data_IF_307979533453
#
_entry.id   IF_307979533453
#
_cell.length_a   1.000
_cell.length_b   1.000
_cell.length_c   1.000
_cell.angle_alpha   90.00
_cell.angle_beta   90.00
_cell.angle_gamma   90.00
#
_symmetry.space_group_name_H-M   'P 1'
#
loop_
_entity.id
_entity.type
_entity.pdbx_description
1 polymer ?
#
# COMPACT_ATOMS: atom_id res chain seq x y z
N UNK A 1 -44.13 -19.54 59.32
CA UNK A 1 -43.96 -20.45 58.17
C UNK A 1 -44.58 -20.49 57.40
N UNK A 2 -44.42 -19.68 56.14
CA UNK A 2 -45.03 -19.27 54.98
C UNK A 2 -44.63 -18.88 53.57
N UNK A 3 -44.41 -19.85 52.40
CA UNK A 3 -43.77 -19.63 51.35
C UNK A 3 -43.66 -18.06 50.81
N UNK A 4 -42.37 -18.11 50.27
CA UNK A 4 -42.44 -17.29 48.91
C UNK A 4 -41.63 -17.72 47.64
N UNK A 5 -42.57 -18.15 47.04
CA UNK A 5 -42.28 -17.48 45.48
C UNK A 5 -41.21 -17.64 44.58
N UNK A 6 -41.72 -18.96 44.08
CA UNK A 6 -40.63 -19.13 42.53
C UNK A 6 -40.98 -18.31 41.30
N UNK A 7 -39.93 -17.81 41.02
CA UNK A 7 -39.53 -17.06 39.91
C UNK A 7 -39.17 -17.84 38.74
N UNK A 8 -40.03 -18.61 37.98
CA UNK A 8 -39.03 -19.14 37.01
C UNK A 8 -38.80 -17.82 35.81
N UNK A 9 -37.80 -17.69 35.29
CA UNK A 9 -37.32 -16.89 34.17
C UNK A 9 -37.05 -17.75 33.16
N UNK A 10 -37.55 -17.44 31.75
CA UNK A 10 -36.75 -18.40 30.58
C UNK A 10 -35.83 -17.34 29.96
N UNK A 11 -34.78 -18.35 30.05
CA UNK A 11 -33.36 -18.06 29.51
C UNK A 11 -33.87 -17.85 28.00
N UNK A 12 -34.20 -16.80 27.19
CA UNK A 12 -34.27 -16.65 25.86
C UNK A 12 -32.61 -16.73 25.31
N UNK A 13 -32.30 -18.00 25.29
CA UNK A 13 -30.99 -17.66 23.78
C UNK A 13 -31.06 -17.01 23.12
N UNK A 14 -30.48 -16.25 22.65
CA UNK A 14 -29.73 -15.70 21.77
C UNK A 14 -29.31 -16.29 20.56
N UNK A 15 -29.93 -16.92 19.83
CA UNK A 15 -29.44 -17.59 18.28
C UNK A 15 -29.90 -16.51 17.19
N UNK A 16 -28.13 -16.45 17.51
CA UNK A 16 -27.35 -15.47 16.56
C UNK A 16 -27.68 -16.72 15.43
N UNK A 17 -27.90 -16.04 14.11
CA UNK A 17 -28.35 -17.31 12.90
C UNK A 17 -26.81 -16.72 12.47
N UNK A 18 -25.77 -17.81 12.39
CA UNK A 18 -24.56 -17.31 11.49
C UNK A 18 -24.70 -18.01 10.22
N UNK A 19 -24.88 -16.97 9.54
CA UNK A 19 -25.06 -16.84 7.79
C UNK A 19 -23.47 -17.24 7.53
N UNK A 20 -23.72 -18.46 7.14
CA UNK A 20 -21.96 -19.14 7.29
C UNK A 20 -21.48 -18.62 5.80
N UNK A 21 -20.57 -17.83 5.68
CA UNK A 21 -19.34 -16.85 4.85
C UNK A 21 -18.94 -18.55 4.21
N UNK A 22 -19.30 -18.81 3.82
CA UNK A 22 -18.05 -19.86 2.51
C UNK A 22 -17.03 -18.99 2.78
N UNK A 23 -15.70 -20.22 3.19
CA UNK A 23 -14.18 -19.77 3.49
C UNK A 23 -13.96 -19.65 1.89
N UNK A 24 -13.01 -19.20 1.53
CA UNK A 24 -12.51 -18.85 0.54
C UNK A 24 -12.11 -20.05 -0.48
N UNK A 25 -11.39 -21.22 0.77
CA UNK A 25 -10.74 -22.83 0.23
C UNK A 25 -12.34 -23.74 0.19
N UNK A 26 -13.27 -23.70 0.19
CA UNK A 26 -14.96 -23.76 0.12
C UNK A 26 -15.41 -23.63 -1.32
N UNK A 27 -15.54 -22.25 -1.79
CA UNK A 27 -15.65 -22.08 -3.18
C UNK A 27 -15.01 -22.78 -4.11
N UNK A 28 -15.65 -22.51 -5.30
CA UNK A 28 -15.62 -23.50 -6.39
C UNK A 28 -14.44 -22.52 -7.11
N UNK A 29 -13.93 -22.44 -8.40
CA UNK A 29 -13.04 -22.07 -9.11
C UNK A 29 -13.42 -20.75 -9.87
N UNK A 30 -15.11 -20.60 -9.79
CA UNK A 30 -15.79 -19.85 -10.63
C UNK A 30 -16.28 -18.62 -9.43
N UNK A 31 -16.66 -19.38 -7.90
CA UNK A 31 -16.68 -18.73 -7.21
C UNK A 31 -15.63 -17.51 -6.49
N UNK A 32 -14.43 -18.27 -6.46
CA UNK A 32 -13.45 -17.63 -5.97
C UNK A 32 -13.41 -16.47 -7.09
N UNK A 33 -13.26 -16.95 -8.47
CA UNK A 33 -12.77 -15.88 -9.57
C UNK A 33 -14.01 -14.77 -9.59
N UNK A 34 -15.25 -14.62 -9.11
CA UNK A 34 -15.97 -13.63 -9.07
C UNK A 34 -15.80 -12.88 -8.21
N UNK A 35 -15.37 -13.45 -6.40
CA UNK A 35 -15.05 -12.95 -4.88
C UNK A 35 -13.57 -12.12 -5.58
N UNK A 36 -12.80 -12.29 -6.28
CA UNK A 36 -11.52 -11.98 -6.61
C UNK A 36 -11.83 -10.78 -7.50
N UNK A 37 -12.55 -10.53 -8.05
CA UNK A 37 -13.34 -9.67 -9.03
C UNK A 37 -14.07 -8.81 -8.42
N UNK A 38 -14.68 -8.64 -7.41
CA UNK A 38 -15.75 -7.63 -6.77
C UNK A 38 -14.69 -7.00 -5.48
N UNK A 39 -13.68 -8.34 -5.25
CA UNK A 39 -12.74 -7.41 -4.00
C UNK A 39 -11.34 -6.63 -4.97
N UNK A 40 -11.20 -6.67 -5.65
CA UNK A 40 -10.27 -5.57 -7.04
C UNK A 40 -11.47 -4.70 -7.50
N UNK A 41 -12.49 -4.79 -7.95
CA UNK A 41 -13.67 -3.90 -8.09
C UNK A 41 -13.96 -2.98 -6.84
N UNK A 42 -13.59 -3.27 -5.68
CA UNK A 42 -13.95 -2.08 -4.65
C UNK A 42 -12.82 -2.00 -4.35
N UNK A 43 -11.30 -2.63 -4.29
CA UNK A 43 -10.28 -1.72 -4.21
C UNK A 43 -9.91 -0.64 -5.36
N UNK A 44 -10.41 -0.87 -6.20
CA UNK A 44 -10.78 -0.22 -7.53
C UNK A 44 -11.54 1.33 -7.13
N UNK A 45 -12.60 1.41 -6.43
CA UNK A 45 -13.40 1.84 -6.50
C UNK A 45 -12.88 2.99 -5.27
N UNK A 46 -12.02 2.27 -4.46
CA UNK A 46 -11.37 3.16 -3.18
C UNK A 46 -10.57 4.01 -3.46
N UNK A 47 -9.44 3.43 -4.21
CA UNK A 47 -8.69 4.05 -4.71
C UNK A 47 -8.76 5.40 -5.61
N UNK A 48 -9.96 4.84 -6.55
CA UNK A 48 -10.70 6.03 -7.17
C UNK A 48 -11.74 7.32 -6.05
N UNK A 49 -12.16 6.84 -5.07
CA UNK A 49 -12.42 8.00 -3.97
C UNK A 49 -11.43 8.73 -2.84
N UNK A 50 -9.82 8.13 -3.37
CA UNK A 50 -8.86 8.61 -1.84
C UNK A 50 -7.61 8.51 -3.39
N UNK A 51 -7.52 10.02 -3.31
CA UNK A 51 -6.74 10.66 -4.52
C UNK A 51 -5.12 10.33 -3.61
N UNK A 52 -4.74 10.25 -2.67
CA UNK A 52 -3.43 9.43 -2.66
C UNK A 52 -2.97 7.91 -3.18
N UNK A 53 -4.48 6.71 -2.56
CA UNK A 53 -4.46 5.81 -3.36
C UNK A 53 -4.57 5.67 -4.85
N UNK A 54 -5.23 6.69 -5.42
CA UNK A 54 -5.17 6.61 -6.66
C UNK A 54 -4.08 7.25 -7.11
N UNK A 55 -3.16 8.30 -6.94
CA UNK A 55 -1.87 8.57 -7.22
C UNK A 55 -0.85 7.38 -7.03
N UNK A 56 -0.94 6.55 -5.81
CA UNK A 56 -0.16 5.62 -5.42
C UNK A 56 -0.28 4.56 -6.94
N UNK A 57 -1.41 4.17 -7.20
CA UNK A 57 -1.86 3.10 -8.21
C UNK A 57 -1.51 3.38 -9.74
N UNK A 58 -1.75 5.24 -9.91
CA UNK A 58 -1.11 5.01 -11.16
C UNK A 58 0.43 5.65 -11.24
N UNK A 59 1.04 5.32 -10.01
CA UNK A 59 2.54 5.27 -10.22
C UNK A 59 3.19 4.19 -10.54
N UNK A 60 2.53 2.97 -9.43
CA UNK A 60 2.57 1.31 -9.92
C UNK A 60 2.40 1.03 -11.01
N UNK A 61 1.28 1.29 -11.69
CA UNK A 61 0.88 0.88 -13.28
C UNK A 61 1.72 1.69 -14.03
N UNK A 62 3.08 2.61 -13.73
CA UNK A 62 3.93 3.02 -14.70
C UNK A 62 4.98 2.17 -14.67
N UNK A 63 5.37 1.28 -13.36
CA UNK A 63 6.11 0.19 -13.52
C UNK A 63 6.12 -0.96 -14.28
N UNK A 64 6.56 -1.49 -15.13
CA UNK A 64 6.70 -2.65 -16.18
C UNK A 64 6.33 -3.62 -16.31
N UNK A 65 7.23 -4.14 -15.03
CA UNK A 65 6.97 -5.36 -14.04
C UNK A 65 5.38 -5.38 -13.29
N UNK A 66 4.91 -4.67 -12.90
CA UNK A 66 3.52 -4.55 -12.59
C UNK A 66 2.82 -4.25 -14.14
N UNK A 67 2.61 -3.63 -14.94
CA UNK A 67 1.82 -3.42 -16.32
C UNK A 67 2.26 -5.10 -16.98
N UNK A 68 3.05 -5.87 -16.86
CA UNK A 68 3.51 -7.00 -17.43
C UNK A 68 2.43 -7.89 -16.55
N UNK A 69 2.58 -7.91 -14.96
CA UNK A 69 1.78 -9.49 -14.48
C UNK A 69 0.19 -8.51 -14.78
N UNK A 70 -0.19 -7.68 -14.34
CA UNK A 70 -1.59 -7.56 -14.82
C UNK A 70 -2.27 -7.72 -16.26
N UNK A 71 -0.91 -7.35 -16.93
CA UNK A 71 -1.82 -7.76 -18.35
C UNK A 71 -1.72 -9.58 -18.80
N UNK A 72 -0.56 -10.25 -18.00
CA UNK A 72 -0.20 -11.37 -18.15
C UNK A 72 -1.83 -12.43 -17.33
N UNK A 73 -2.15 -11.97 -16.38
CA UNK A 73 -3.93 -11.94 -15.49
C UNK A 73 -5.01 -11.18 -16.54
N UNK A 74 -4.60 -10.29 -16.94
CA UNK A 74 -5.98 -10.00 -18.29
C UNK A 74 -5.79 -11.14 -19.49
N UNK A 75 -4.54 -11.68 -19.76
CA UNK A 75 -4.59 -12.57 -20.68
C UNK A 75 -5.11 -14.19 -20.20
N UNK A 76 -5.23 -14.27 -19.37
CA UNK A 76 -5.89 -15.48 -18.88
C UNK A 76 -7.24 -15.85 -19.01
N UNK A 77 -7.48 -17.09 -19.58
CA UNK A 77 -8.65 -17.78 -19.99
C UNK A 77 -9.55 -17.57 -19.04
N UNK A 78 -10.02 -17.44 -17.90
CA UNK A 78 -10.81 -17.16 -16.70
C UNK A 78 -11.15 -15.82 -16.67
N UNK A 79 -10.33 -15.04 -16.53
CA UNK A 79 -10.62 -13.62 -17.16
C UNK A 79 -11.24 -13.41 -18.28
N UNK A 80 -10.72 -14.19 -19.28
CA UNK A 80 -11.53 -13.56 -20.70
C UNK A 80 -13.05 -14.16 -20.54
N UNK A 81 -13.04 -15.23 -20.09
CA UNK A 81 -14.22 -15.63 -19.86
C UNK A 81 -15.54 -15.13 -19.09
N UNK A 82 -15.17 -14.69 -17.83
CA UNK A 82 -15.94 -13.53 -17.03
C UNK A 82 -16.21 -12.40 -17.91
N UNK A 83 -15.07 -11.66 -18.56
CA UNK A 83 -15.45 -10.59 -19.05
C UNK A 83 -15.92 -10.78 -19.98
N UNK A 84 -15.95 -11.85 -21.08
CA UNK A 84 -17.39 -12.06 -22.17
C UNK A 84 -18.47 -12.32 -21.63
N UNK A 85 -18.81 -13.37 -20.71
CA UNK A 85 -19.83 -13.02 -19.78
C UNK A 85 -20.56 -11.94 -19.36
N UNK A 86 -19.73 -10.88 -18.65
CA UNK A 86 -19.82 -9.76 -18.55
C UNK A 86 -20.46 -8.65 -19.50
N UNK A 87 -19.75 -9.08 -20.62
CA UNK A 87 -20.09 -8.51 -22.00
C UNK A 87 -21.29 -8.62 -22.51
N UNK A 88 -21.73 -9.74 -22.62
CA UNK A 88 -22.82 -10.18 -23.02
C UNK A 88 -23.94 -9.93 -21.93
N UNK A 89 -23.60 -9.05 -20.60
CA UNK A 89 -24.63 -9.27 -19.48
C UNK A 89 -25.88 -7.90 -20.23
N UNK A 90 -26.64 -7.69 -19.65
CA UNK A 90 -27.44 -6.62 -20.31
C UNK A 90 -27.09 -5.61 -19.37
N UNK A 91 -26.83 -5.13 -17.83
CA UNK A 91 -26.49 -4.50 -17.19
C UNK A 91 -25.18 -3.85 -18.14
N UNK A 92 -24.02 -4.58 -17.68
CA UNK A 92 -22.87 -3.93 -19.10
C UNK A 92 -23.30 -3.23 -20.20
N UNK A 93 -24.05 -3.91 -21.08
CA UNK A 93 -24.51 -2.86 -22.44
C UNK A 93 -25.30 -1.96 -22.21
N UNK A 94 -26.08 -1.63 -21.15
CA UNK A 94 -26.58 -0.53 -20.79
C UNK A 94 -25.94 0.47 -19.88
N UNK A 95 -24.69 0.00 -19.23
CA UNK A 95 -24.02 0.85 -18.59
C UNK A 95 -22.80 1.47 -19.66
N UNK A 96 -22.18 0.83 -20.65
CA UNK A 96 -21.89 1.03 -22.41
C UNK A 96 -22.21 2.11 -22.96
N UNK A 97 -23.99 1.87 -23.06
CA UNK A 97 -24.65 3.16 -23.51
C UNK A 97 -24.41 4.04 -22.94
N UNK A 98 -24.80 4.08 -21.42
CA UNK A 98 -25.08 5.25 -21.04
C UNK A 98 -23.64 5.95 -21.01
N UNK A 99 -22.49 5.52 -20.43
CA UNK A 99 -20.78 6.08 -21.03
C UNK A 99 -20.59 6.36 -22.26
N UNK A 100 -21.30 5.98 -23.48
CA UNK A 100 -21.17 6.67 -24.60
C UNK A 100 -21.38 7.58 -24.94
N UNK A 101 -23.00 7.77 -24.38
CA UNK A 101 -23.79 9.01 -24.39
C UNK A 101 -23.16 10.38 -23.14
N UNK A 102 -22.89 10.28 -22.05
CA UNK A 102 -22.04 10.73 -21.44
C UNK A 102 -20.54 11.35 -22.09
N UNK A 103 -20.14 10.16 -22.77
CA UNK A 103 -18.51 10.81 -23.23
C UNK A 103 -18.99 11.78 -24.35
N UNK A 104 -19.96 11.26 -25.19
CA UNK A 104 -20.53 11.95 -26.22
C UNK A 104 -20.35 13.55 -26.11
N UNK A 105 -20.48 14.05 -24.51
CA UNK A 105 -20.66 15.01 -23.73
C UNK A 105 -19.29 16.10 -23.80
N UNK A 106 -18.92 16.73 -24.12
CA UNK A 106 -17.37 17.40 -24.71
C UNK A 106 -17.52 18.42 -23.23
N UNK A 107 -18.32 19.00 -22.34
CA UNK A 107 -18.21 19.41 -20.95
C UNK A 107 -18.00 18.07 -19.90
N UNK A 108 -18.84 17.27 -20.37
CA UNK A 108 -18.17 16.29 -19.42
C UNK A 108 -17.16 15.48 -19.34
N UNK A 109 -16.52 15.38 -20.81
CA UNK A 109 -15.14 15.30 -20.33
C UNK A 109 -14.36 15.81 -20.25
N UNK A 110 -14.10 17.26 -20.53
CA UNK A 110 -13.21 18.27 -20.10
C UNK A 110 -13.29 18.03 -18.43
N UNK A 111 -15.14 18.08 -17.34
CA UNK A 111 -14.71 18.51 -16.21
C UNK A 111 -14.30 17.26 -15.42
N UNK A 112 -14.36 15.78 -16.67
CA UNK A 112 -13.69 14.14 -15.67
C UNK A 112 -12.11 14.97 -16.21
N UNK A 113 -11.69 15.14 -16.82
CA UNK A 113 -10.24 15.57 -17.01
C UNK A 113 -9.98 16.18 -15.67
N UNK A 114 -10.25 17.60 -15.54
CA UNK A 114 -9.72 18.33 -14.48
C UNK A 114 -9.92 18.10 -13.22
N UNK A 115 -11.32 16.96 -13.02
CA UNK A 115 -11.36 15.92 -11.87
C UNK A 115 -10.39 15.17 -11.71
N UNK A 116 -9.79 14.64 -12.55
CA UNK A 116 -8.60 13.87 -12.35
C UNK A 116 -7.28 14.40 -12.34
N UNK A 117 -7.35 15.23 -13.15
CA UNK A 117 -5.94 16.21 -12.98
C UNK A 117 -5.57 16.84 -11.29
N UNK A 118 -6.91 17.25 -10.79
CA UNK A 118 -7.02 17.61 -9.34
C UNK A 118 -6.77 16.54 -8.26
N UNK A 119 -7.26 15.62 -8.48
CA UNK A 119 -7.29 14.30 -7.51
C UNK A 119 -5.91 13.89 -7.88
N UNK A 120 -5.21 13.74 -8.92
CA UNK A 120 -3.82 13.73 -8.73
C UNK A 120 -3.15 13.87 -8.47
N UNK A 121 -3.09 15.57 -8.81
CA UNK A 121 -1.93 16.57 -7.56
C UNK A 121 -2.17 16.83 -6.45
N UNK A 122 -3.73 16.39 -5.75
CA UNK A 122 -3.51 16.38 -4.34
C UNK A 122 -2.94 15.49 -3.68
N UNK A 123 -3.48 14.22 -4.82
CA UNK A 123 -2.72 12.67 -4.17
C UNK A 123 -1.35 13.01 -3.98
N UNK A 124 -0.97 13.34 -5.23
CA UNK A 124 0.63 13.53 -4.96
C UNK A 124 1.16 14.47 -4.17
N UNK A 125 0.13 15.46 -3.73
CA UNK A 125 0.51 16.47 -2.60
C UNK A 125 0.49 16.00 -1.34
N UNK A 126 -0.37 14.97 -0.72
CA UNK A 126 -0.42 14.81 0.40
C UNK A 126 0.56 13.18 0.47
N UNK A 127 0.96 12.78 -0.72
CA UNK A 127 2.16 11.54 -0.93
C UNK A 127 3.48 12.11 -0.60
N UNK A 128 3.53 13.58 -0.86
CA UNK A 128 4.75 14.38 -0.59
C UNK A 128 4.70 15.03 0.84
N UNK A 129 3.74 15.13 1.38
CA UNK A 129 3.39 15.76 2.82
C UNK A 129 3.60 14.72 3.48
N UNK A 130 2.96 13.92 3.67
CA UNK A 130 3.26 11.93 4.05
C UNK A 130 4.74 12.09 4.55
N UNK A 131 5.30 11.95 2.90
CA UNK A 131 7.07 12.00 2.81
C UNK A 131 7.87 12.67 3.37
N UNK A 132 7.67 14.04 3.48
CA UNK A 132 8.27 14.88 4.10
C UNK A 132 7.98 14.41 5.95
N UNK A 133 7.19 14.73 6.08
CA UNK A 133 6.63 14.44 7.75
C UNK A 133 7.37 12.98 8.39
N UNK A 134 7.30 12.02 7.33
CA UNK A 134 7.92 10.75 8.10
C UNK A 134 9.70 11.06 7.46
N UNK A 135 9.94 11.69 6.83
CA UNK A 135 11.62 12.21 6.73
C UNK A 135 11.98 12.97 7.75
N UNK A 136 11.12 13.66 8.43
CA UNK A 136 11.50 14.87 9.33
C UNK A 136 11.87 14.27 10.44
N UNK A 137 10.26 13.20 11.24
CA UNK A 137 10.48 12.51 11.97
C UNK A 137 11.49 11.16 12.43
N UNK A 138 11.91 10.89 11.27
CA UNK A 138 13.30 9.76 10.76
C UNK A 138 14.37 10.37 11.13
N UNK A 139 14.53 12.00 10.58
CA UNK A 139 15.34 12.65 10.90
C UNK A 139 15.55 13.37 12.73
N UNK A 140 14.20 13.63 12.98
CA UNK A 140 14.14 13.88 14.52
C UNK A 140 15.01 12.85 15.20
N UNK A 141 14.31 11.89 15.17
CA UNK A 141 14.48 10.14 15.64
C UNK A 141 16.32 10.13 15.53
N UNK A 142 16.84 10.12 14.42
CA UNK A 142 18.52 10.10 14.22
C UNK A 142 19.04 11.06 14.93
N UNK A 143 18.70 12.48 15.43
CA UNK A 143 18.92 13.33 16.44
C UNK A 143 19.06 12.95 18.05
N UNK A 144 17.77 12.28 18.35
CA UNK A 144 17.87 11.92 19.56
C UNK A 144 18.77 10.73 19.94
N UNK A 145 19.70 11.56 21.21
CA UNK A 145 20.75 10.24 21.38
C UNK A 145 20.45 8.98 21.81
N UNK A 146 19.44 8.75 22.48
CA UNK A 146 18.90 7.44 23.06
C UNK A 146 18.61 6.63 21.56
N UNK A 147 17.76 7.20 20.68
CA UNK A 147 17.55 6.27 19.60
C UNK A 147 19.43 6.21 18.57
N UNK A 148 20.72 6.89 18.80
CA UNK A 148 21.39 6.58 17.96
C UNK A 148 22.46 5.85 19.08
N UNK A 149 21.89 5.72 19.94
CA UNK A 149 22.66 4.81 21.25
C UNK A 149 21.90 3.07 20.71
N UNK A 150 20.61 2.79 20.76
CA UNK A 150 20.25 1.99 20.39
C UNK A 150 20.13 1.58 18.88
N UNK A 151 20.68 2.43 18.10
CA UNK A 151 21.23 1.67 16.67
C UNK A 151 22.77 1.88 16.59
N UNK A 152 23.00 2.38 17.49
CA UNK A 152 24.42 1.51 17.42
C UNK A 152 24.86 0.16 18.22
N UNK A 153 23.79 0.31 19.22
CA UNK A 153 23.77 -1.13 19.61
C UNK A 153 23.32 -1.98 18.59
N UNK A 154 22.48 -1.95 18.15
CA UNK A 154 22.10 -2.96 16.94
C UNK A 154 22.62 -3.37 15.93
N UNK A 155 23.37 -2.24 15.58
CA UNK A 155 24.91 -2.37 14.63
C UNK A 155 26.03 -3.48 15.10
N UNK A 156 25.89 -3.41 16.56
CA UNK A 156 27.22 -4.40 17.23
C UNK A 156 26.25 -5.65 17.03
N UNK A 157 25.22 -5.57 16.94
CA UNK A 157 24.30 -7.34 16.91
C UNK A 157 24.83 -8.26 16.07
N UNK A 158 25.43 -9.49 16.14
CA UNK A 158 25.91 -10.12 14.99
C UNK A 158 25.03 -10.70 14.24
N UNK A 159 23.40 -10.62 14.43
CA UNK A 159 22.87 -11.14 13.67
C UNK A 159 22.60 -9.70 12.82
N UNK A 160 22.22 -8.67 13.22
CA UNK A 160 22.73 -7.56 12.20
C UNK A 160 23.45 -7.37 11.22
N UNK A 161 24.88 -7.53 11.74
CA UNK A 161 26.17 -8.25 10.50
C UNK A 161 25.85 -9.32 10.11
N UNK A 162 25.15 -10.23 10.01
CA UNK A 162 24.83 -10.91 8.77
C UNK A 162 23.79 -10.97 8.18
N UNK A 163 22.44 -10.08 8.48
CA UNK A 163 21.91 -9.49 7.62
C UNK A 163 22.22 -8.70 6.87
N UNK A 164 22.74 -7.88 7.45
CA UNK A 164 23.71 -6.48 6.56
C UNK A 164 24.59 -7.61 5.25
N UNK A 165 25.56 -8.28 5.35
CA UNK A 165 26.06 -9.54 4.94
C UNK A 165 25.36 -9.65 3.71
N UNK A 166 24.17 -10.38 4.09
CA UNK A 166 23.46 -10.98 3.33
C UNK A 166 22.69 -10.46 2.06
N UNK A 167 22.31 -8.57 2.74
CA UNK A 167 22.15 -7.54 1.75
C UNK A 167 22.61 -7.25 1.23
N UNK A 168 24.20 -6.96 1.54
CA UNK A 168 24.94 -6.83 0.76
C UNK A 168 25.39 -7.44 -0.53
N UNK A 169 24.75 -9.09 -0.29
CA UNK A 169 24.66 -10.13 -1.38
C UNK A 169 23.74 -9.56 -2.38
N UNK A 170 23.10 -8.94 -2.15
CA UNK A 170 21.76 -9.22 -2.74
C UNK A 170 22.13 -8.20 -4.07
N UNK A 171 21.94 -8.27 -5.48
CA UNK A 171 22.47 -8.03 -6.63
C UNK A 171 21.53 -6.25 -6.51
N UNK A 172 20.41 -6.02 -6.38
CA UNK A 172 19.39 -5.20 -6.21
C UNK A 172 20.10 -4.27 -5.71
N UNK A 173 20.68 -4.79 -3.89
CA UNK A 173 21.93 -3.74 -3.35
C UNK A 173 22.92 -3.53 -3.82
N UNK A 174 23.76 -4.33 -4.37
CA UNK A 174 24.86 -4.02 -4.69
C UNK A 174 24.75 -2.96 -6.00
N UNK A 175 23.92 -3.03 -7.07
CA UNK A 175 23.60 -1.66 -8.19
C UNK A 175 23.04 -0.26 -7.31
N UNK A 176 22.27 -0.32 -6.49
CA UNK A 176 22.05 0.80 -5.55
C UNK A 176 23.34 1.06 -5.00
N UNK A 177 24.18 0.66 -4.58
CA UNK A 177 25.41 0.80 -3.50
C UNK A 177 26.37 1.49 -4.46
N UNK A 178 25.93 1.04 -5.94
CA UNK A 178 26.99 1.61 -6.91
C UNK A 178 26.82 2.89 -7.55
N UNK A 179 25.54 3.22 -7.63
CA UNK A 179 24.71 4.67 -7.48
C UNK A 179 24.98 5.81 -6.46
N UNK A 180 24.97 4.91 -5.01
CA UNK A 180 25.02 5.77 -4.11
C UNK A 180 26.63 6.18 -4.02
N UNK A 181 27.45 5.44 -4.15
CA UNK A 181 29.11 5.92 -4.36
C UNK A 181 29.02 6.61 -5.40
N UNK A 182 28.10 7.11 -6.70
CA UNK A 182 28.38 7.93 -7.44
C UNK A 182 28.03 9.84 -6.77
N UNK A 183 27.44 8.96 -5.99
CA UNK A 183 26.43 10.37 -4.81
C UNK A 183 27.57 11.08 -3.56
N UNK A 184 28.66 9.63 -3.09
CA UNK A 184 29.52 10.32 -2.49
C UNK A 184 30.66 10.58 -2.86
N UNK A 185 30.79 10.68 -4.38
CA UNK A 185 32.04 11.58 -4.98
C UNK A 185 31.29 12.82 -4.73
N UNK A 186 30.59 13.25 -4.77
CA UNK A 186 29.90 14.41 -4.79
C UNK A 186 30.31 15.38 -3.54
N UNK A 187 31.19 16.57 -3.89
CA UNK A 187 31.32 16.89 -2.45
C UNK A 187 30.60 17.82 -1.31
N UNK A 188 29.47 18.19 -1.72
CA UNK A 188 28.12 18.42 -1.07
C UNK A 188 27.37 17.30 -0.41
N UNK A 189 27.48 16.48 -1.20
CA UNK A 189 26.93 15.52 -0.33
C UNK A 189 27.77 14.56 0.87
N UNK A 190 29.25 14.82 0.96
CA UNK A 190 30.46 14.44 1.60
C UNK A 190 30.40 15.13 2.74
N UNK A 191 30.58 16.48 2.48
CA UNK A 191 30.47 17.25 3.04
C UNK A 191 29.51 16.87 4.32
N UNK A 192 27.90 16.79 3.92
CA UNK A 192 26.86 17.09 4.80
C UNK A 192 27.24 15.55 5.30
N UNK A 193 27.47 14.10 5.07
CA UNK A 193 28.18 13.12 5.15
C UNK A 193 29.26 13.14 6.74
N UNK A 194 29.82 14.24 6.50
CA UNK A 194 30.94 14.09 7.41
C UNK A 194 30.37 14.98 8.58
N UNK A 195 29.37 15.48 8.47
CA UNK A 195 28.80 16.27 9.65
C UNK A 195 28.23 15.92 10.43
N UNK A 196 27.24 15.06 9.81
CA UNK A 196 26.04 13.89 10.40
C UNK A 196 27.71 12.73 11.41
N UNK A 197 28.52 12.54 10.62
CA UNK A 197 29.08 11.50 10.72
C UNK A 197 29.79 11.67 12.23
N UNK A 198 30.49 13.10 12.17
CA UNK A 198 31.02 13.68 13.62
C UNK A 198 29.93 13.72 14.76
N UNK A 199 28.77 14.41 14.56
CA UNK A 199 27.74 14.15 15.55
C UNK A 199 27.33 12.79 16.01
N UNK A 200 27.88 11.53 15.12
CA UNK A 200 27.40 9.93 15.57
C UNK A 200 28.53 9.93 16.67
N UNK A 201 29.51 10.24 15.66
CA UNK A 201 30.97 10.17 16.60
C UNK A 201 30.80 10.64 18.19
N UNK A 202 30.19 11.53 18.26
CA UNK A 202 30.03 12.47 19.41
C UNK A 202 29.35 11.41 20.35
N UNK A 203 28.08 11.23 19.93
CA UNK A 203 27.14 10.78 20.86
C UNK A 203 26.89 9.08 21.22
N UNK A 204 28.50 8.79 20.18
CA UNK A 204 29.16 7.48 20.62
C UNK A 204 30.25 7.34 21.60
N UNK A 205 30.59 8.26 21.73
CA UNK A 205 31.89 8.79 22.61
C UNK A 205 31.67 9.27 24.36
N UNK A 206 30.00 10.11 24.35
CA UNK A 206 29.61 10.56 25.20
C UNK A 206 28.99 9.75 26.04
N UNK A 207 28.63 8.15 26.13
CA UNK A 207 27.92 7.28 27.00
C UNK A 207 29.58 6.37 27.94
N UNK A 208 30.34 6.96 27.84
CA UNK A 208 31.67 6.05 28.56
C UNK A 208 31.62 7.01 30.56
N UNK A 209 30.41 7.90 30.60
CA UNK A 209 30.78 8.25 31.82
C UNK A 209 29.37 7.50 32.95
#
# INVERSE_FOLDING_TARGET
MKLHLLLLSPLLGYAVAQGAQKTRDEMTAEERAVYDMQTGMMGLKEAASNPALLAQMMEDLKDPEIMAEAQKMMASPEYQEQMKKMEHSKDFKDALKMTKEKMADPNLAAKMEAQMEYMMKKGQDDLNTAARQNMQAAMDALQDPETLAEAANMMKDPRFEEMIKTMMKDPGMVRQMQEMKGMMEDPNYREKMEKVGKQFASAMQGNEL
#
